data_IF_600614725028
#
_entry.id   IF_600614725028
#
_cell.length_a   1.000
_cell.length_b   1.000
_cell.length_c   1.000
_cell.angle_alpha   90.00
_cell.angle_beta   90.00
_cell.angle_gamma   90.00
#
_symmetry.space_group_name_H-M   'P 1'
#
loop_
_entity.id
_entity.type
_entity.pdbx_description
1 polymer ?
#
# COMPACT_ATOMS: atom_id res chain seq x y z
N UNK A 1 10.82 -1.83 44.34
CA UNK A 1 10.44 -0.58 44.19
C UNK A 1 10.14 -0.58 42.69
N UNK A 2 8.95 -0.69 42.31
CA UNK A 2 8.40 -0.37 40.73
C UNK A 2 8.10 1.11 40.33
N UNK A 3 8.93 1.91 39.80
CA UNK A 3 8.56 2.96 39.35
C UNK A 3 7.52 3.20 38.63
N UNK A 4 6.81 2.84 38.25
CA UNK A 4 5.22 3.16 37.46
C UNK A 4 5.76 4.43 36.79
N UNK A 5 6.05 4.36 35.46
CA UNK A 5 6.30 5.69 34.79
C UNK A 5 4.74 6.41 34.62
N UNK A 6 4.90 7.92 35.10
CA UNK A 6 4.46 8.46 35.40
C UNK A 6 3.37 9.12 33.74
N UNK A 7 1.99 8.51 33.32
CA UNK A 7 1.26 8.68 32.36
C UNK A 7 1.67 10.56 32.14
N UNK A 8 2.30 11.04 31.64
CA UNK A 8 2.44 12.83 31.09
C UNK A 8 1.38 12.76 30.46
N UNK A 9 0.06 14.00 31.39
CA UNK A 9 -1.11 14.38 30.77
C UNK A 9 -1.13 14.77 29.89
N UNK A 10 -2.10 14.40 28.95
CA UNK A 10 -1.67 14.76 27.14
C UNK A 10 -2.35 16.27 27.66
N UNK A 11 -1.74 17.40 27.88
CA UNK A 11 -2.22 18.54 27.97
C UNK A 11 -2.94 18.88 26.94
N UNK A 12 -2.39 18.77 25.34
CA UNK A 12 -3.20 19.71 24.06
C UNK A 12 -3.65 18.63 23.54
N UNK A 13 -4.67 18.06 23.60
CA UNK A 13 -5.52 17.08 22.41
C UNK A 13 -5.05 17.46 20.59
N UNK A 14 -4.73 16.67 20.14
CA UNK A 14 -4.54 16.71 18.62
C UNK A 14 -5.81 17.04 18.08
N UNK A 15 -6.14 18.22 17.31
CA UNK A 15 -6.95 18.30 16.15
C UNK A 15 -6.55 18.02 14.58
N UNK A 16 -7.52 17.91 14.05
CA UNK A 16 -7.54 17.46 12.53
C UNK A 16 -6.99 18.48 11.99
N UNK A 17 -5.97 18.76 11.21
CA UNK A 17 -5.91 19.74 10.60
C UNK A 17 -6.22 20.00 9.51
N UNK A 18 -6.30 18.89 8.83
CA UNK A 18 -7.15 19.15 6.94
C UNK A 18 -7.77 17.77 6.88
N UNK A 19 -8.71 17.66 6.54
CA UNK A 19 -9.44 16.13 6.03
C UNK A 19 -8.63 16.43 4.35
N UNK A 20 -8.57 15.39 3.80
CA UNK A 20 -8.16 15.08 2.83
C UNK A 20 -9.15 14.29 2.03
N UNK A 21 -10.05 14.48 0.87
CA UNK A 21 -10.87 13.53 0.11
C UNK A 21 -9.87 12.80 -1.27
N UNK A 22 -9.91 11.64 -0.85
CA UNK A 22 -9.27 10.95 -2.39
C UNK A 22 -9.81 11.47 -3.33
N UNK A 23 -8.74 10.84 -4.32
CA UNK A 23 -9.92 11.70 -5.98
C UNK A 23 -9.46 9.89 -6.44
N UNK A 24 -10.73 9.70 -7.66
CA UNK A 24 -11.18 8.81 -8.52
C UNK A 24 -9.83 8.42 -9.49
N UNK A 25 -9.12 7.51 -9.60
CA UNK A 25 -8.48 7.45 -10.73
C UNK A 25 -7.82 6.12 -11.29
N UNK A 26 -7.57 5.00 -12.01
CA UNK A 26 -7.45 4.41 -12.33
C UNK A 26 -5.46 3.93 -12.33
N UNK A 27 -4.90 2.77 -12.12
CA UNK A 27 -3.37 2.21 -12.36
C UNK A 27 -3.62 0.83 -13.14
N UNK A 28 -2.21 0.29 -12.84
CA UNK A 28 -1.90 -0.89 -13.44
C UNK A 28 -2.73 -1.44 -14.71
N UNK A 29 -3.42 -2.37 -15.07
CA UNK A 29 -4.18 -2.12 -16.21
C UNK A 29 -5.57 -2.02 -16.08
N UNK A 30 -5.93 -0.91 -15.79
CA UNK A 30 -7.29 -0.18 -15.30
C UNK A 30 -8.16 -0.53 -14.25
N UNK A 31 -7.36 -0.63 -13.60
CA UNK A 31 -8.12 -1.35 -11.79
C UNK A 31 -8.61 0.04 -11.01
N UNK A 32 -9.53 0.35 -10.94
CA UNK A 32 -10.54 1.76 -10.56
C UNK A 32 -10.14 1.64 -8.53
N UNK A 33 -9.16 3.27 -8.74
CA UNK A 33 -9.08 3.16 -7.34
C UNK A 33 -9.68 4.50 -7.03
N UNK A 34 -9.18 4.92 -5.65
CA UNK A 34 -9.08 6.11 -5.15
C UNK A 34 -7.97 6.57 -4.60
N UNK A 35 -7.39 7.68 -4.71
CA UNK A 35 -5.84 8.09 -4.69
C UNK A 35 -6.19 8.82 -2.91
N UNK A 36 -5.98 8.70 -1.98
CA UNK A 36 -5.72 9.53 -0.88
C UNK A 36 -4.63 10.74 -0.88
N UNK A 37 -3.67 9.55 -0.61
CA UNK A 37 -2.52 10.39 -0.38
C UNK A 37 -1.43 10.46 -2.34
N UNK A 38 -1.29 11.94 -2.39
CA UNK A 38 -0.17 11.90 -3.70
C UNK A 38 0.83 12.95 -3.46
N UNK A 39 1.72 13.52 -4.08
CA UNK A 39 2.44 14.41 -4.64
C UNK A 39 2.81 15.40 -3.39
N UNK A 40 1.47 16.59 -3.68
CA UNK A 40 1.56 17.96 -2.62
C UNK A 40 1.77 17.28 -1.43
N UNK A 41 0.98 16.30 -0.74
CA UNK A 41 1.24 15.71 0.62
C UNK A 41 2.53 14.71 1.17
N UNK A 42 3.48 14.74 -0.33
CA UNK A 42 4.69 13.38 0.32
C UNK A 42 5.56 14.38 1.03
N UNK A 43 6.02 15.68 1.06
CA UNK A 43 6.81 16.16 1.93
C UNK A 43 6.92 16.35 3.38
N UNK A 44 5.05 16.67 3.37
CA UNK A 44 4.87 16.46 4.64
C UNK A 44 4.84 15.35 5.35
N UNK A 45 3.86 14.12 4.96
CA UNK A 45 4.20 12.78 5.59
C UNK A 45 5.28 11.79 5.08
N UNK A 46 6.45 12.67 5.09
CA UNK A 46 7.31 11.53 4.85
C UNK A 46 7.31 10.86 5.70
N UNK A 47 7.32 9.57 5.65
CA UNK A 47 8.09 8.30 5.05
C UNK A 47 6.84 8.26 3.85
N UNK A 48 5.55 8.66 3.73
CA UNK A 48 4.28 8.52 2.96
C UNK A 48 4.56 8.78 1.59
N UNK A 49 4.66 8.03 0.35
CA UNK A 49 4.79 8.62 -0.44
C UNK A 49 3.39 8.69 -1.31
N UNK A 50 2.58 7.92 -1.28
CA UNK A 50 0.69 7.18 -1.56
C UNK A 50 0.29 6.12 -1.07
N UNK A 51 -0.59 6.60 -0.90
CA UNK A 51 -1.79 5.67 -0.68
C UNK A 51 -3.40 5.54 -0.88
N UNK A 52 -3.22 4.75 -1.41
CA UNK A 52 -4.34 4.27 -2.82
C UNK A 52 -5.27 3.13 -2.07
N UNK A 53 -6.37 3.43 -2.21
CA UNK A 53 -8.19 2.47 -2.11
C UNK A 53 -8.25 2.16 -2.99
N UNK A 54 -8.31 0.52 -3.45
CA UNK A 54 -9.58 0.03 -4.27
C UNK A 54 -10.20 -0.41 -4.01
N UNK A 55 -11.87 -0.69 -4.13
CA UNK A 55 -12.74 -1.17 -3.92
C UNK A 55 -13.85 -1.33 -4.90
N UNK A 56 -14.27 -2.54 -5.31
CA UNK A 56 -15.64 -2.55 -6.04
C UNK A 56 -16.45 -4.18 -5.99
N UNK A 57 -16.88 -4.53 -6.21
CA UNK A 57 -18.16 -5.83 -6.24
C UNK A 57 -18.21 -5.94 -8.01
N UNK A 58 -17.54 -4.89 -8.90
CA UNK A 58 -18.06 -5.61 -10.53
C UNK A 58 -15.97 -6.18 -10.44
N UNK A 59 -16.17 -6.84 -11.05
CA UNK A 59 -15.07 -7.36 -12.15
C UNK A 59 -14.22 -6.45 -13.18
N UNK A 60 -15.02 -5.96 -14.11
CA UNK A 60 -14.64 -5.36 -14.83
C UNK A 60 -13.43 -3.98 -14.30
N UNK A 61 -13.72 -3.50 -12.62
CA UNK A 61 -12.99 -2.75 -12.05
C UNK A 61 -11.65 -2.92 -11.72
N UNK A 62 -11.44 -4.41 -11.49
CA UNK A 62 -10.34 -4.65 -10.98
C UNK A 62 -9.70 -6.26 -11.57
N UNK A 63 -10.43 -6.70 -12.26
CA UNK A 63 -9.83 -8.18 -12.51
C UNK A 63 -8.82 -8.06 -13.70
N UNK A 64 -8.28 -6.94 -14.44
CA UNK A 64 -7.31 -6.72 -15.04
C UNK A 64 -5.80 -6.65 -13.79
N UNK A 65 -5.64 -6.31 -12.56
CA UNK A 65 -4.89 -6.21 -11.48
C UNK A 65 -3.90 -5.32 -12.10
N UNK A 66 -2.81 -5.77 -11.84
CA UNK A 66 -1.27 -4.63 -11.82
C UNK A 66 -0.66 -5.66 -12.68
N UNK A 67 -0.09 -6.05 -13.81
CA UNK A 67 0.40 -6.81 -14.33
C UNK A 67 1.70 -6.80 -14.06
N UNK A 68 3.00 -7.35 -14.78
CA UNK A 68 4.72 -6.96 -13.96
C UNK A 68 4.89 -5.57 -14.76
N UNK A 69 5.38 -5.05 -13.41
CA UNK A 69 5.85 -3.41 -13.05
C UNK A 69 6.99 -3.48 -12.21
N UNK A 70 7.92 -2.24 -12.28
CA UNK A 70 9.13 -1.97 -11.52
C UNK A 70 8.96 -0.70 -10.09
N UNK A 71 9.57 -1.49 -9.03
CA UNK A 71 9.92 -0.72 -8.26
C UNK A 71 10.65 -0.51 -7.53
N UNK A 72 11.51 0.44 -7.24
CA UNK A 72 12.75 0.94 -6.77
C UNK A 72 12.97 2.02 -5.68
N UNK A 73 13.88 1.89 -4.75
CA UNK A 73 14.34 3.28 -3.74
C UNK A 73 12.96 3.44 -2.81
N UNK A 74 11.82 2.24 -2.35
CA UNK A 74 10.69 2.10 -0.99
C UNK A 74 10.31 0.59 -0.97
N UNK A 75 9.29 0.70 0.00
CA UNK A 75 8.44 -0.40 0.38
C UNK A 75 7.14 -0.03 -0.16
N UNK A 76 6.52 -1.02 -0.78
CA UNK A 76 4.56 -1.56 -1.21
C UNK A 76 4.14 -2.22 0.26
N UNK A 77 2.86 -2.14 0.43
CA UNK A 77 2.44 -2.44 1.77
C UNK A 77 0.35 -2.76 0.89
N UNK A 78 0.50 -4.29 0.71
CA UNK A 78 -0.93 -4.07 0.16
C UNK A 78 -1.86 -5.05 1.72
N UNK A 79 -2.94 -4.24 1.82
CA UNK A 79 -3.75 -4.84 2.81
C UNK A 79 -4.86 -4.96 2.07
N UNK A 80 -5.37 -6.26 2.30
CA UNK A 80 -6.56 -6.93 1.78
C UNK A 80 -7.71 -6.95 2.60
N UNK A 81 -8.94 -6.31 2.37
CA UNK A 81 -10.36 -5.55 3.26
C UNK A 81 -10.95 -7.21 2.58
N UNK A 82 -10.90 -7.27 1.61
CA UNK A 82 -11.83 -8.64 0.98
C UNK A 82 -11.35 -8.95 -0.31
N UNK A 83 -11.31 -9.87 -0.77
CA UNK A 83 -10.85 -10.66 -2.17
C UNK A 83 -9.75 -10.84 -1.86
N UNK A 84 -8.83 -11.73 -2.84
CA UNK A 84 -8.16 -12.60 -3.66
C UNK A 84 -6.95 -11.88 -4.51
N UNK A 85 -5.80 -11.69 -3.90
CA UNK A 85 -4.48 -11.10 -5.15
C UNK A 85 -3.54 -11.76 -5.09
N UNK A 86 -3.04 -12.42 -5.79
CA UNK A 86 -1.75 -13.10 -5.95
C UNK A 86 -0.55 -12.07 -6.58
N UNK A 87 0.42 -11.64 -5.30
CA UNK A 87 1.35 -11.53 -5.73
C UNK A 87 2.46 -12.19 -6.69
N UNK A 88 3.32 -11.62 -6.94
CA UNK A 88 4.82 -12.62 -7.56
C UNK A 88 5.82 -11.41 -7.88
N UNK A 89 7.66 -11.60 -7.37
CA UNK A 89 8.16 -10.78 -8.08
C UNK A 89 9.61 -11.98 -8.82
N UNK A 90 10.26 -10.77 -9.20
CA UNK A 90 11.68 -11.16 -9.82
C UNK A 90 12.62 -11.20 -9.02
N UNK A 91 12.07 -11.29 -8.12
CA UNK A 91 13.56 -11.94 -6.69
C UNK A 91 13.13 -13.60 -6.36
N UNK A 92 11.62 -13.97 -6.46
CA UNK A 92 11.52 -15.07 -6.63
C UNK A 92 10.55 -15.66 -5.82
N UNK A 93 9.66 -14.60 -4.94
CA UNK A 93 8.24 -14.79 -4.08
C UNK A 93 7.46 -14.65 -4.58
N UNK A 94 6.27 -15.08 -4.14
CA UNK A 94 4.99 -15.63 -4.50
C UNK A 94 4.17 -15.42 -2.95
N UNK A 95 3.17 -15.38 -2.97
CA UNK A 95 2.23 -14.72 -1.67
C UNK A 95 0.87 -14.92 -2.31
N UNK A 96 -0.37 -15.42 -1.71
CA UNK A 96 -1.89 -15.45 -2.17
C UNK A 96 -2.27 -14.69 -0.95
N UNK A 97 -2.91 -13.47 -1.09
CA UNK A 97 -3.24 -12.26 0.02
C UNK A 97 -4.67 -12.53 -0.17
N UNK A 98 -5.48 -12.89 0.97
CA UNK A 98 -6.68 -13.20 1.27
C UNK A 98 -7.70 -12.42 2.23
N UNK A 99 -8.84 -12.70 2.71
CA UNK A 99 -9.26 -11.15 3.53
C UNK A 99 -8.23 -11.56 4.75
N UNK A 100 -7.85 -9.73 5.44
CA UNK A 100 -7.13 -9.76 6.31
C UNK A 100 -5.72 -9.80 6.32
N UNK A 101 -5.31 -10.17 4.96
CA UNK A 101 -3.72 -10.55 4.88
C UNK A 101 -3.18 -9.11 4.23
N UNK A 102 -1.93 -9.14 4.74
CA UNK A 102 -1.03 -7.93 4.52
C UNK A 102 0.32 -8.43 3.92
N UNK A 103 0.55 -8.09 2.21
CA UNK A 103 1.94 -7.64 1.77
C UNK A 103 2.67 -6.53 2.05
N UNK A 104 4.24 -7.19 2.51
CA UNK A 104 4.78 -5.96 2.37
C UNK A 104 5.85 -6.52 1.66
N UNK A 105 6.23 -5.90 1.01
CA UNK A 105 7.25 -5.78 -0.57
C UNK A 105 8.13 -4.57 -0.54
N UNK A 106 9.88 -4.59 0.58
CA UNK A 106 11.02 -3.92 0.37
C UNK A 106 11.25 -3.93 -1.55
N UNK A 107 11.56 -2.92 -2.23
CA UNK A 107 11.68 -2.91 -3.57
C UNK A 107 13.15 -2.71 -3.45
N UNK A 108 14.03 -2.24 -2.54
CA UNK A 108 15.42 -1.81 -2.80
C UNK A 108 15.81 -1.19 -3.85
N UNK A 109 16.96 -1.74 -4.13
CA UNK A 109 17.73 -1.82 -5.55
C UNK A 109 16.90 -1.98 -6.64
N UNK A 110 15.66 -2.49 -6.45
CA UNK A 110 14.90 -2.81 -7.62
C UNK A 110 14.16 -4.13 -7.47
N UNK A 111 12.92 -3.92 -7.83
CA UNK A 111 12.22 -5.49 -7.94
C UNK A 111 11.38 -5.29 -9.11
N UNK A 112 10.73 -6.48 -9.89
CA UNK A 112 9.53 -6.24 -10.83
C UNK A 112 9.02 -7.22 -10.15
N UNK A 113 7.10 -6.59 -9.90
CA UNK A 113 6.25 -7.76 -9.75
C UNK A 113 4.99 -7.79 -10.05
N UNK A 114 3.87 -8.28 -10.68
CA UNK A 114 2.73 -8.40 -10.22
C UNK A 114 2.10 -8.54 -9.06
N UNK A 115 0.60 -7.80 -9.26
CA UNK A 115 -0.78 -8.32 -8.58
C UNK A 115 -1.64 -8.43 -8.96
N UNK A 116 -2.12 -9.83 -9.29
CA UNK A 116 -3.06 -10.05 -9.95
C UNK A 116 -4.33 -10.97 -9.34
N UNK A 117 -5.75 -10.49 -9.33
CA UNK A 117 -6.79 -10.60 -8.77
C UNK A 117 -6.83 -12.43 -9.17
N UNK A 118 -7.49 -13.46 -7.89
CA UNK A 118 -7.52 -14.59 -7.97
C UNK A 118 -9.17 -15.04 -7.39
N UNK A 119 -9.71 -14.68 -8.43
CA UNK A 119 -10.99 -14.15 -8.12
C UNK A 119 -12.13 -13.56 -9.75
N UNK A 120 -13.02 -14.10 -10.00
CA UNK A 120 -14.15 -13.85 -11.04
C UNK A 120 -14.97 -13.11 -11.11
N UNK A 121 -15.51 -12.89 -9.56
CA UNK A 121 -16.51 -12.37 -9.31
C UNK A 121 -16.40 -11.76 -7.54
N UNK A 122 -17.12 -11.08 -7.18
CA UNK A 122 -17.75 -10.59 -5.75
C UNK A 122 -16.59 -8.88 -5.49
N UNK A 123 -16.43 -8.79 -4.00
CA UNK A 123 -16.07 -8.18 -3.43
C UNK A 123 -14.24 -7.88 -3.74
N UNK A 124 -13.32 -7.05 -4.18
CA UNK A 124 -12.26 -6.80 -4.00
C UNK A 124 -12.15 -5.19 -3.29
N UNK A 125 -11.36 -5.03 -2.04
CA UNK A 125 -11.18 -4.26 -1.52
C UNK A 125 -10.33 -4.18 -0.75
N UNK A 126 -8.92 -3.00 -0.67
CA UNK A 126 -8.01 -3.11 0.23
C UNK A 126 -7.22 -1.64 -0.01
N UNK A 127 -5.96 -1.38 0.54
CA UNK A 127 -5.30 -0.60 0.24
C UNK A 127 -3.92 -0.72 -0.28
N UNK A 128 -3.07 0.27 -1.06
CA UNK A 128 -2.04 -0.40 -1.20
C UNK A 128 -1.53 1.05 -0.67
N UNK A 129 -0.21 0.81 0.27
CA UNK A 129 0.80 2.59 0.84
C UNK A 129 2.29 2.36 0.33
N UNK A 130 2.71 3.34 -0.18
CA UNK A 130 3.98 3.04 -0.45
C UNK A 130 4.79 3.75 0.30
N UNK A 131 5.89 3.35 1.20
CA UNK A 131 6.42 3.95 2.25
C UNK A 131 8.15 3.90 1.32
N UNK A 132 8.88 5.40 1.53
CA UNK A 132 9.87 5.96 1.04
C UNK A 132 11.37 5.26 1.90
N UNK A 133 11.97 4.65 1.57
CA UNK A 133 13.10 4.24 2.26
C UNK A 133 14.20 4.86 2.38
N UNK A 134 14.85 5.69 3.94
CA UNK A 134 15.65 6.12 3.61
C UNK A 134 17.08 6.37 2.84
N UNK A 135 18.03 7.43 2.56
CA UNK A 135 19.32 6.97 1.08
C UNK A 135 20.10 5.70 1.67
N UNK A 136 20.08 5.47 2.91
CA UNK A 136 21.22 4.67 2.98
C UNK A 136 20.40 2.98 2.88
N UNK A 137 18.99 2.90 2.88
CA UNK A 137 18.83 1.83 2.34
C UNK A 137 18.17 1.12 1.12
N UNK A 138 17.76 2.35 0.25
CA UNK A 138 17.63 2.72 -1.07
C UNK A 138 18.30 1.23 -1.85
N UNK A 139 19.31 1.37 -1.48
CA UNK A 139 19.98 -0.47 -2.71
C UNK A 139 20.40 -1.32 -1.48
N UNK A 140 19.09 -1.46 -0.59
CA UNK A 140 18.70 -2.94 -0.06
C UNK A 140 18.26 -3.99 -0.96
N UNK A 141 18.79 -5.15 -0.80
CA UNK A 141 17.96 -6.42 -1.52
C UNK A 141 16.47 -6.15 -1.22
N UNK A 142 16.07 -6.45 -2.61
CA UNK A 142 14.72 -6.69 -2.34
C UNK A 142 14.09 -8.05 -1.74
N UNK A 143 12.98 -7.68 -0.80
CA UNK A 143 12.35 -8.76 -0.39
C UNK A 143 11.14 -8.72 0.43
#
# INVERSE_FOLDING_TARGET
MNKLAAHRAVLRPRHVERLIVGVPTSDGAGVKLTRVLSQPLQRRLDPFLMLDAFGSDKADDYIAGFPDHPHRGFETVTYMIAGRMLHRDSAGHEGLLENGGVQWMTAGRGVIHSEIPQQEEGVMEGFQLWLNLPARDKMAAPW
#
